data_IF_136429662451
#
_entry.id   IF_136429662451
#
_cell.length_a   1.000
_cell.length_b   1.000
_cell.length_c   1.000
_cell.angle_alpha   90.00
_cell.angle_beta   90.00
_cell.angle_gamma   90.00
#
_symmetry.space_group_name_H-M   'P 1'
#
loop_
_entity.id
_entity.type
_entity.pdbx_description
1 polymer ?
#
# COMPACT_ATOMS: atom_id res chain seq x y z
N UNK A 1 51.73 -2.12 20.03
CA UNK A 1 51.96 -0.25 19.17
C UNK A 1 50.98 -0.33 18.37
N UNK A 2 50.79 -1.08 17.56
CA UNK A 2 49.22 -0.31 16.57
C UNK A 2 48.20 -0.26 16.92
N UNK A 3 47.67 -0.75 18.25
CA UNK A 3 46.16 -0.73 18.80
C UNK A 3 46.02 1.01 19.42
N UNK A 4 47.32 1.34 20.27
CA UNK A 4 46.95 2.72 20.94
C UNK A 4 46.95 4.03 19.86
N UNK A 5 47.31 3.79 18.64
CA UNK A 5 47.69 4.85 17.51
C UNK A 5 46.01 4.55 16.74
N UNK A 6 45.65 3.62 16.43
CA UNK A 6 44.11 3.28 15.88
C UNK A 6 43.06 3.81 16.86
N UNK A 7 42.96 3.59 18.27
CA UNK A 7 42.64 4.32 19.34
C UNK A 7 42.50 5.75 19.15
N UNK A 8 43.71 6.52 19.33
CA UNK A 8 43.95 7.86 19.15
C UNK A 8 43.48 8.73 18.23
N UNK A 9 43.60 7.82 17.27
CA UNK A 9 43.24 8.56 15.60
C UNK A 9 41.79 8.75 15.63
N UNK A 10 40.93 7.13 16.08
CA UNK A 10 39.35 7.17 16.22
C UNK A 10 38.75 8.38 17.34
N UNK A 11 39.88 8.92 18.42
CA UNK A 11 39.10 9.67 19.23
C UNK A 11 38.94 11.44 18.95
N UNK A 12 40.41 11.49 18.10
CA UNK A 12 40.71 12.63 17.31
C UNK A 12 39.43 13.07 16.43
N UNK A 13 39.25 11.84 15.62
CA UNK A 13 38.24 12.22 14.68
C UNK A 13 36.90 11.81 14.96
N UNK A 14 36.75 11.08 16.76
CA UNK A 14 34.96 11.08 16.81
C UNK A 14 34.59 12.70 17.57
N UNK A 15 35.88 13.25 17.89
CA UNK A 15 35.95 14.51 18.96
C UNK A 15 35.98 15.65 17.55
N UNK A 16 36.74 15.62 16.61
CA UNK A 16 36.60 16.71 15.19
C UNK A 16 35.06 16.77 14.70
N UNK A 17 34.04 15.33 14.75
CA UNK A 17 33.10 15.30 14.39
C UNK A 17 32.46 16.20 14.97
N UNK A 18 32.25 16.03 16.40
CA UNK A 18 31.78 16.21 17.38
C UNK A 18 31.77 18.44 17.71
N UNK A 19 33.04 18.36 17.55
CA UNK A 19 33.19 20.17 17.37
C UNK A 19 32.68 20.60 15.91
N UNK A 20 32.69 19.78 15.51
CA UNK A 20 32.26 20.32 13.65
C UNK A 20 30.30 20.33 13.76
N UNK A 21 30.01 19.39 14.22
CA UNK A 21 28.77 19.42 14.47
C UNK A 21 28.84 20.65 15.71
N UNK A 22 28.57 20.69 15.98
CA UNK A 22 28.50 22.14 17.95
C UNK A 22 28.48 23.29 17.50
N UNK A 23 29.59 23.66 16.34
CA UNK A 23 29.72 24.61 15.30
C UNK A 23 28.99 25.07 14.41
N UNK A 24 28.33 24.14 13.33
CA UNK A 24 27.76 23.93 12.49
C UNK A 24 26.15 24.04 12.81
N UNK A 25 25.90 23.16 13.91
CA UNK A 25 24.30 23.08 14.35
C UNK A 25 24.28 24.98 15.26
N UNK A 26 24.99 25.30 15.68
CA UNK A 26 24.59 26.23 16.64
C UNK A 26 23.81 26.08 17.70
N UNK A 27 23.64 24.53 18.17
CA UNK A 27 23.28 24.44 19.56
C UNK A 27 23.92 23.29 20.35
N UNK A 28 23.70 23.62 21.62
CA UNK A 28 24.56 22.41 22.77
C UNK A 28 23.57 21.22 21.97
N UNK A 29 24.74 20.10 21.78
CA UNK A 29 24.05 18.22 21.65
C UNK A 29 24.84 17.44 22.61
N UNK A 30 23.92 16.47 22.70
CA UNK A 30 24.37 15.50 23.30
C UNK A 30 24.71 13.99 22.32
N UNK A 31 25.67 13.68 21.42
CA UNK A 31 25.68 12.10 20.61
C UNK A 31 24.87 11.02 21.94
N UNK A 32 23.55 10.42 21.39
CA UNK A 32 23.07 9.41 22.12
C UNK A 32 23.59 8.02 21.12
N UNK A 33 23.62 8.07 20.23
CA UNK A 33 23.66 7.15 19.27
C UNK A 33 24.35 7.03 18.21
N UNK A 34 24.83 6.02 17.15
CA UNK A 34 25.07 6.15 15.75
C UNK A 34 24.17 5.49 15.03
N UNK A 35 23.72 5.97 14.29
CA UNK A 35 22.35 5.89 13.51
C UNK A 35 23.28 5.41 11.92
N UNK A 36 23.65 3.84 11.72
CA UNK A 36 23.71 3.51 10.46
C UNK A 36 22.60 3.25 9.79
N UNK A 37 22.53 3.61 8.22
CA UNK A 37 21.38 3.69 7.32
C UNK A 37 22.16 3.25 6.03
N UNK A 38 21.73 1.80 6.02
CA UNK A 38 22.10 1.20 4.44
C UNK A 38 20.59 2.23 3.43
N UNK A 39 21.20 3.04 2.51
CA UNK A 39 19.79 3.43 1.62
C UNK A 39 19.78 2.69 0.51
N UNK A 40 19.76 0.94 0.50
CA UNK A 40 19.46 0.03 -0.54
C UNK A 40 18.04 -0.60 -0.31
N UNK A 41 16.39 0.07 -0.70
CA UNK A 41 15.22 -0.12 -0.62
C UNK A 41 15.11 -0.31 -2.10
N UNK A 42 14.99 -1.70 -2.31
CA UNK A 42 14.12 -2.22 -3.32
C UNK A 42 12.61 -2.37 -3.30
N UNK A 43 11.96 -1.35 -3.16
CA UNK A 43 10.29 -1.52 -3.45
C UNK A 43 10.46 -2.05 -4.51
N UNK A 44 9.45 -3.26 -4.95
CA UNK A 44 8.87 -4.09 -5.84
C UNK A 44 7.29 -3.92 -5.90
N UNK A 45 6.76 -2.83 -5.80
CA UNK A 45 5.34 -2.34 -5.61
C UNK A 45 4.84 -1.85 -7.17
N UNK A 46 4.16 -3.00 -7.79
CA UNK A 46 3.54 -3.06 -9.13
C UNK A 46 1.94 -1.90 -9.39
N UNK A 47 1.77 -1.49 -7.74
CA UNK A 47 0.92 -0.36 -8.24
C UNK A 47 1.24 0.90 -7.41
N UNK A 48 1.81 2.04 -8.14
CA UNK A 48 1.23 2.87 -8.03
C UNK A 48 0.12 3.50 -8.98
N UNK A 49 -0.54 3.90 -8.98
CA UNK A 49 -1.24 4.49 -10.19
C UNK A 49 -1.49 6.31 -10.24
N UNK A 50 -0.24 6.47 -11.15
CA UNK A 50 0.40 7.42 -11.17
C UNK A 50 0.01 8.71 -13.11
N UNK A 51 -0.59 9.30 -13.12
CA UNK A 51 -1.39 9.81 -14.17
C UNK A 51 -0.60 11.34 -14.33
N UNK A 52 -0.12 11.71 -15.20
CA UNK A 52 0.45 13.27 -15.78
C UNK A 52 -1.97 13.78 -15.87
N UNK A 53 -1.77 14.75 -15.21
CA UNK A 53 -3.00 15.36 -15.55
C UNK A 53 -3.20 17.17 -15.43
N UNK A 54 -3.63 17.63 -16.60
CA UNK A 54 -3.88 18.98 -16.85
C UNK A 54 -4.93 19.53 -15.83
N UNK A 55 -4.87 20.42 -14.51
CA UNK A 55 -5.49 21.21 -14.14
C UNK A 55 -5.70 22.77 -13.86
N UNK A 56 -6.27 23.47 -13.28
CA UNK A 56 -6.62 24.83 -13.52
C UNK A 56 -5.38 25.55 -12.51
N UNK A 57 -4.45 24.88 -11.85
CA UNK A 57 -3.26 24.93 -11.61
C UNK A 57 -1.73 24.34 -12.30
N UNK A 58 -2.45 24.12 -13.50
CA UNK A 58 -1.10 23.50 -14.28
C UNK A 58 -1.18 21.92 -14.10
N UNK A 59 0.03 21.94 -15.09
CA UNK A 59 0.62 20.47 -15.14
C UNK A 59 0.86 19.55 -14.17
N UNK A 60 0.00 18.57 -13.32
CA UNK A 60 0.34 17.69 -12.21
C UNK A 60 1.24 15.90 -12.70
N UNK A 61 1.07 15.87 -11.36
CA UNK A 61 1.22 13.96 -11.38
C UNK A 61 0.60 13.46 -9.98
N UNK A 62 -1.12 13.14 -10.68
CA UNK A 62 -1.79 12.67 -10.00
C UNK A 62 -1.44 11.57 -9.78
N UNK A 63 -0.94 11.07 -8.50
CA UNK A 63 -0.64 9.54 -7.45
C UNK A 63 -1.75 9.40 -6.71
N UNK A 64 -2.55 8.05 -6.87
CA UNK A 64 -3.36 7.12 -6.18
C UNK A 64 -2.74 5.93 -5.21
N UNK A 65 -3.12 5.76 -4.49
CA UNK A 65 -2.09 5.02 -3.44
C UNK A 65 -3.73 4.25 -2.84
N UNK A 66 -3.63 3.15 -2.84
CA UNK A 66 -4.98 2.18 -2.32
C UNK A 66 -4.66 1.69 -0.68
N UNK A 67 -4.96 1.67 0.51
CA UNK A 67 -4.89 0.92 1.97
C UNK A 67 -5.83 0.15 2.20
N UNK A 68 -5.97 -0.89 2.71
CA UNK A 68 -6.89 -1.74 3.46
C UNK A 68 -6.54 -1.70 4.80
N UNK A 69 -5.13 -1.40 5.31
CA UNK A 69 -4.47 -1.36 6.26
C UNK A 69 -4.26 0.02 6.98
N UNK A 70 -3.84 0.36 8.21
CA UNK A 70 -3.57 1.42 8.83
C UNK A 70 -2.14 1.00 8.91
N UNK A 71 -1.55 2.12 7.68
CA UNK A 71 0.52 1.84 7.85
C UNK A 71 0.72 3.07 8.47
N UNK A 72 1.66 2.58 9.84
CA UNK A 72 2.22 4.16 10.40
C UNK A 72 3.29 4.97 9.75
N UNK A 73 3.51 4.20 8.91
CA UNK A 73 5.16 4.73 7.62
C UNK A 73 4.48 5.55 6.82
N UNK A 74 3.14 5.46 6.05
CA UNK A 74 2.13 5.88 4.82
C UNK A 74 3.25 7.20 4.80
N UNK A 75 3.11 8.70 6.10
CA UNK A 75 3.67 9.51 5.13
C UNK A 75 5.34 9.76 4.62
N UNK A 76 6.07 8.66 5.13
CA UNK A 76 7.39 8.17 4.86
C UNK A 76 7.25 7.90 3.66
N UNK A 77 6.19 6.95 3.14
CA UNK A 77 6.18 6.64 1.75
C UNK A 77 6.07 7.23 0.87
N UNK A 78 4.69 8.19 1.06
CA UNK A 78 4.06 9.24 0.37
C UNK A 78 4.71 10.42 -0.05
N UNK A 79 6.06 10.94 1.09
CA UNK A 79 7.24 11.75 0.73
C UNK A 79 8.19 11.49 -0.28
N UNK A 80 8.44 9.91 0.01
CA UNK A 80 9.54 9.36 -1.08
C UNK A 80 9.17 9.10 -2.14
N UNK A 81 7.75 9.11 -2.28
CA UNK A 81 6.82 9.16 -4.08
C UNK A 81 6.60 10.04 -4.75
N UNK A 82 6.97 11.05 -3.65
CA UNK A 82 6.27 12.78 -4.21
C UNK A 82 8.16 13.24 -5.05
N UNK A 83 8.95 12.60 -3.65
CA UNK A 83 10.36 12.94 -4.41
C UNK A 83 10.76 12.51 -5.78
N UNK A 84 10.38 10.92 -5.75
CA UNK A 84 10.66 10.33 -6.83
C UNK A 84 9.96 10.50 -8.49
N UNK A 85 8.57 11.28 -7.98
CA UNK A 85 8.14 11.68 -9.24
C UNK A 85 8.68 12.85 -9.43
N UNK A 86 8.95 13.75 -8.88
CA UNK A 86 9.90 15.19 -9.10
C UNK A 86 10.68 15.06 -9.94
N UNK A 87 11.13 14.26 -9.07
CA UNK A 87 12.43 13.94 -9.63
C UNK A 87 12.97 13.03 -11.00
N UNK A 88 12.08 12.04 -11.93
CA UNK A 88 11.64 11.70 -13.11
C UNK A 88 10.87 12.23 -13.82
N UNK A 89 10.08 13.21 -13.68
CA UNK A 89 8.73 13.41 -14.48
C UNK A 89 8.85 15.03 -14.49
N UNK A 90 9.87 15.50 -13.27
CA UNK A 90 9.61 17.00 -13.29
C UNK A 90 8.32 17.75 -13.38
N UNK A 91 7.82 17.18 -12.52
CA UNK A 91 5.52 17.23 -12.06
C UNK A 91 5.87 17.91 -10.61
N UNK A 92 5.01 18.17 -10.05
CA UNK A 92 4.74 18.65 -9.30
C UNK A 92 3.82 17.36 -8.76
N UNK A 93 3.60 16.96 -7.64
CA UNK A 93 2.57 15.56 -7.53
C UNK A 93 1.33 15.67 -6.32
N UNK A 94 0.61 15.67 -7.10
CA UNK A 94 -0.90 15.55 -6.27
C UNK A 94 -0.87 14.46 -5.80
N UNK A 95 -0.91 13.98 -4.63
CA UNK A 95 -0.79 12.94 -3.84
C UNK A 95 -2.25 12.12 -3.27
N UNK A 96 -2.90 11.09 -3.05
CA UNK A 96 -4.15 10.88 -2.68
C UNK A 96 -3.95 8.92 -2.59
N UNK A 97 -4.43 9.14 -1.06
CA UNK A 97 -4.23 8.27 -0.07
C UNK A 97 -5.64 7.71 -0.30
N UNK A 98 -6.41 6.35 -0.44
CA UNK A 98 -7.52 6.15 -0.12
C UNK A 98 -7.48 4.72 0.66
N UNK A 99 -8.49 4.81 1.61
CA UNK A 99 -8.29 4.07 2.45
C UNK A 99 -9.90 3.23 2.57
N UNK A 100 -9.65 2.00 2.52
CA UNK A 100 -11.14 1.44 2.55
C UNK A 100 -10.93 -0.01 3.77
N UNK A 101 -10.37 0.14 4.57
CA UNK A 101 -9.84 -1.05 5.33
C UNK A 101 -10.97 -1.13 6.74
N UNK A 102 -11.66 -2.26 6.97
CA UNK A 102 -12.46 -2.56 8.09
C UNK A 102 -12.27 -1.89 9.42
N UNK A 103 -11.17 -1.18 9.82
CA UNK A 103 -10.87 -0.40 11.01
C UNK A 103 -11.40 0.93 10.74
N UNK A 104 -11.24 1.88 12.30
CA UNK A 104 -11.39 3.26 11.99
C UNK A 104 -9.63 3.59 11.35
N UNK A 105 -9.63 4.48 10.58
CA UNK A 105 -8.20 5.36 10.03
C UNK A 105 -7.75 6.02 11.33
N UNK A 106 -6.49 5.67 10.85
CA UNK A 106 -5.64 5.96 11.63
C UNK A 106 -4.01 6.51 11.41
N UNK A 107 -3.91 6.68 10.11
CA UNK A 107 -2.94 6.88 9.73
C UNK A 107 -2.96 8.61 9.79
N UNK A 108 -1.52 9.15 9.65
CA UNK A 108 -1.47 10.49 9.57
C UNK A 108 -1.61 10.56 8.05
N UNK A 109 -1.96 11.94 7.77
CA UNK A 109 -2.13 12.83 6.24
C UNK A 109 -0.48 13.65 6.33
N UNK A 110 0.60 13.94 7.20
CA UNK A 110 1.13 15.16 7.05
C UNK A 110 2.75 14.15 7.84
N UNK A 111 3.99 14.63 7.55
CA UNK A 111 4.39 14.33 7.67
C UNK A 111 5.29 15.91 7.92
N UNK A 112 5.84 16.51 9.02
CA UNK A 112 6.29 17.58 9.36
C UNK A 112 7.13 17.54 10.83
N UNK A 113 7.74 18.55 10.85
CA UNK A 113 9.45 18.95 12.22
C UNK A 113 9.50 20.34 11.67
N UNK A 114 9.88 20.79 12.67
CA UNK A 114 10.80 22.10 13.02
C UNK A 114 11.91 22.02 13.66
N UNK A 115 13.04 22.40 13.07
CA UNK A 115 13.99 22.41 13.70
C UNK A 115 15.37 23.87 13.80
N UNK A 116 14.84 24.66 14.09
CA UNK A 116 15.83 25.71 13.81
C UNK A 116 14.76 26.63 13.14
N UNK A 117 15.60 27.48 12.23
CA UNK A 117 15.37 28.30 11.16
C UNK A 117 15.02 28.05 9.58
N UNK A 118 15.99 26.72 8.92
CA UNK A 118 16.08 26.57 8.12
C UNK A 118 15.93 24.85 7.95
N UNK A 119 15.83 24.08 9.09
CA UNK A 119 15.56 22.30 8.87
C UNK A 119 14.33 22.22 9.67
N UNK A 120 13.40 22.04 8.34
CA UNK A 120 11.96 21.89 8.62
C UNK A 120 11.56 21.20 7.36
N UNK A 121 10.31 20.46 7.30
CA UNK A 121 9.29 20.06 6.61
C UNK A 121 7.89 19.83 6.70
N UNK A 122 7.32 20.33 5.58
CA UNK A 122 5.82 20.65 5.90
C UNK A 122 5.07 19.93 4.76
N UNK A 123 4.80 18.35 4.66
CA UNK A 123 4.59 18.05 3.79
C UNK A 123 2.92 17.49 4.08
N UNK A 124 1.97 17.75 3.30
CA UNK A 124 1.07 16.63 3.28
C UNK A 124 0.31 16.27 2.47
N UNK A 125 -0.32 15.64 2.33
CA UNK A 125 -1.17 14.46 1.57
C UNK A 125 -2.40 14.41 1.32
N UNK A 126 -3.21 13.75 0.37
CA UNK A 126 -4.92 13.61 0.40
C UNK A 126 -4.81 12.37 1.04
N UNK A 127 -5.87 12.25 2.49
CA UNK A 127 -6.07 11.24 3.23
C UNK A 127 -7.45 11.18 2.56
N UNK A 128 -8.46 9.94 2.41
CA UNK A 128 -10.00 9.69 2.01
C UNK A 128 -10.09 8.07 2.76
N UNK A 129 -10.81 8.54 3.66
CA UNK A 129 -11.35 7.01 4.06
C UNK A 129 -13.13 6.53 3.23
N UNK A 130 -13.15 5.78 2.53
CA UNK A 130 -13.96 5.17 1.91
C UNK A 130 -15.31 5.12 2.93
N UNK A 131 -14.94 4.31 4.23
CA UNK A 131 -15.72 4.40 5.27
C UNK A 131 -16.48 5.86 5.59
N UNK A 132 -16.36 7.13 5.49
CA UNK A 132 -17.15 7.96 5.94
C UNK A 132 -17.97 8.37 4.51
N UNK A 133 -17.65 7.96 3.50
CA UNK A 133 -18.59 8.45 2.20
C UNK A 133 -19.59 8.10 2.69
N UNK A 134 -21.21 8.50 2.26
CA UNK A 134 -22.08 7.65 2.60
C UNK A 134 -22.85 6.80 1.16
N UNK A 135 -23.81 6.36 1.43
CA UNK A 135 -24.28 5.46 0.39
C UNK A 135 -24.90 6.25 -0.78
N UNK A 136 -25.50 7.11 -0.47
CA UNK A 136 -25.89 8.20 -1.31
C UNK A 136 -24.88 8.86 -2.02
N UNK A 137 -24.45 9.08 -1.82
CA UNK A 137 -23.28 10.26 -2.37
C UNK A 137 -22.66 9.14 -3.45
N UNK A 138 -22.45 8.20 -3.39
CA UNK A 138 -21.57 6.99 -4.76
C UNK A 138 -23.05 6.54 -5.38
N UNK A 139 -24.10 6.55 -5.15
CA UNK A 139 -25.31 5.59 -5.16
C UNK A 139 -25.88 7.08 -6.63
N UNK A 140 -26.17 8.40 -6.25
CA UNK A 140 -26.49 9.39 -7.10
C UNK A 140 -25.44 10.28 -8.03
N UNK A 141 -24.42 10.11 -7.88
CA UNK A 141 -23.63 10.12 -8.79
C UNK A 141 -23.91 9.61 -9.98
N UNK A 142 -24.28 8.68 -10.95
CA UNK A 142 -24.49 7.95 -11.73
C UNK A 142 -23.02 7.16 -12.87
N UNK A 143 -22.58 7.42 -12.05
CA UNK A 143 -20.52 7.43 -12.09
C UNK A 143 -20.60 5.61 -11.51
N UNK A 144 -21.50 4.36 -12.38
CA UNK A 144 -21.66 2.83 -12.22
C UNK A 144 -20.33 2.17 -11.76
N UNK A 145 -19.51 2.82 -11.88
CA UNK A 145 -18.19 2.04 -12.08
C UNK A 145 -17.76 2.40 -10.38
N UNK A 146 -18.13 3.24 -9.28
CA UNK A 146 -17.75 3.52 -8.27
C UNK A 146 -18.94 2.76 -7.30
N UNK A 147 -20.23 1.96 -7.98
CA UNK A 147 -21.05 0.77 -7.25
C UNK A 147 -20.00 -0.07 -7.27
N UNK A 148 -19.15 -0.43 -7.45
CA UNK A 148 -18.05 -1.76 -7.03
C UNK A 148 -17.76 -1.57 -5.36
N UNK A 149 -17.44 -0.01 -5.11
CA UNK A 149 -17.41 0.26 -3.84
C UNK A 149 -17.93 0.77 -2.83
N UNK A 150 -19.43 0.45 -3.23
CA UNK A 150 -20.84 0.49 -2.34
C UNK A 150 -20.82 -0.44 -0.72
N UNK A 151 -20.49 -1.78 -1.05
CA UNK A 151 -19.77 -2.99 0.16
C UNK A 151 -18.78 -1.98 1.26
N UNK A 152 -18.23 -0.99 0.62
CA UNK A 152 -17.16 -0.51 1.26
C UNK A 152 -17.27 0.38 2.33
N UNK A 153 -18.37 1.84 2.00
CA UNK A 153 -18.57 3.20 2.34
C UNK A 153 -19.93 2.96 3.28
N UNK A 154 -19.95 3.91 3.94
CA UNK A 154 -21.06 4.43 5.24
C UNK A 154 -20.87 3.31 6.19
N UNK A 155 -19.91 3.47 6.80
CA UNK A 155 -19.08 2.43 8.07
C UNK A 155 -20.37 2.25 9.29
N UNK A 156 -20.36 3.52 9.76
CA UNK A 156 -21.71 3.11 10.49
C UNK A 156 -23.11 2.63 10.31
N UNK A 157 -23.61 3.09 9.04
CA UNK A 157 -25.09 2.27 8.11
C UNK A 157 -24.70 0.79 7.88
N UNK A 158 -23.36 0.38 7.33
CA UNK A 158 -22.72 -1.35 7.55
C UNK A 158 -22.86 -1.70 8.40
N UNK A 159 -22.03 -0.96 9.75
CA UNK A 159 -22.40 -2.02 11.07
C UNK A 159 -23.51 -1.56 11.45
N UNK A 160 -24.14 -1.48 11.50
CA UNK A 160 -26.17 -1.05 12.25
C UNK A 160 -26.52 -2.27 11.31
N UNK A 161 -26.98 -1.97 9.83
CA UNK A 161 -27.44 -3.08 9.20
C UNK A 161 -26.64 -4.63 9.12
N UNK A 162 -25.58 -4.12 8.59
CA UNK A 162 -24.75 -5.80 8.44
C UNK A 162 -24.73 -6.02 6.71
N UNK A 163 -25.68 -7.51 7.09
CA UNK A 163 -26.09 -8.01 5.97
C UNK A 163 -27.13 -7.43 5.03
N UNK A 164 -28.03 -6.93 5.81
CA UNK A 164 -28.99 -5.82 4.72
C UNK A 164 -28.78 -4.96 4.23
N UNK A 165 -27.23 -3.97 4.79
CA UNK A 165 -26.68 -3.07 4.09
C UNK A 165 -26.06 -3.71 1.96
N UNK A 166 -25.07 -5.02 2.62
CA UNK A 166 -24.89 -5.62 1.40
C UNK A 166 -25.93 -5.99 0.93
N UNK A 167 -27.24 -6.48 0.85
CA UNK A 167 -28.11 -7.01 -0.26
C UNK A 167 -28.20 -5.46 -0.58
N UNK A 168 -28.97 -4.57 0.27
CA UNK A 168 -28.90 -2.95 -0.57
C UNK A 168 -27.70 -2.46 -1.69
N UNK A 169 -26.61 -2.82 -1.31
CA UNK A 169 -25.61 -2.51 -2.07
C UNK A 169 -25.52 -3.75 -3.39
N UNK A 170 -26.39 -4.76 -3.42
CA UNK A 170 -26.25 -5.45 -4.74
C UNK A 170 -27.79 -5.39 -5.09
N UNK A 171 -28.47 -4.81 -4.77
CA UNK A 171 -29.49 -4.43 -5.60
C UNK A 171 -29.27 -3.14 -6.40
N UNK A 172 -28.76 -2.16 -5.99
CA UNK A 172 -28.39 -1.25 -6.60
C UNK A 172 -27.37 -1.37 -8.04
N UNK A 173 -26.52 -2.38 -7.63
CA UNK A 173 -25.68 -2.74 -8.51
C UNK A 173 -26.49 -3.73 -9.77
N UNK A 174 -27.46 -4.56 -8.92
CA UNK A 174 -28.23 -5.44 -10.25
C UNK A 174 -29.30 -4.22 -10.91
N UNK A 175 -29.86 -3.21 -10.33
CA UNK A 175 -30.36 -2.10 -10.66
C UNK A 175 -30.24 -1.30 -12.33
N UNK A 176 -28.63 -1.09 -11.68
CA UNK A 176 -27.89 -0.18 -12.83
C UNK A 176 -28.08 -0.34 -13.87
N UNK A 177 -28.04 1.03 -15.06
CA UNK A 177 -28.48 0.64 -16.77
C UNK A 177 -26.98 0.68 -17.19
N UNK A 178 -26.52 -0.11 -17.23
CA UNK A 178 -25.14 -0.75 -18.09
C UNK A 178 -25.37 -1.70 -18.85
N UNK A 179 -24.44 -2.22 -19.68
CA UNK A 179 -24.31 -3.21 -20.61
C UNK A 179 -24.12 -4.54 -19.97
N UNK A 180 -24.37 -5.91 -20.16
CA UNK A 180 -23.96 -6.84 -19.91
C UNK A 180 -22.60 -7.20 -19.49
N UNK A 181 -21.62 -6.67 -20.38
CA UNK A 181 -20.28 -7.48 -19.70
C UNK A 181 -19.47 -6.19 -18.38
N UNK A 182 -20.28 -5.11 -19.09
CA UNK A 182 -19.73 -3.82 -17.79
C UNK A 182 -20.25 -3.90 -16.40
N UNK A 183 -21.55 -4.46 -16.22
CA UNK A 183 -22.22 -5.60 -14.80
C UNK A 183 -21.41 -6.37 -14.37
N UNK A 184 -20.85 -7.45 -15.21
CA UNK A 184 -20.23 -8.54 -14.70
C UNK A 184 -19.14 -8.17 -14.03
N UNK A 185 -18.25 -7.13 -14.96
CA UNK A 185 -17.06 -6.67 -13.99
C UNK A 185 -17.33 -5.86 -12.90
N UNK A 186 -18.48 -5.24 -12.47
CA UNK A 186 -18.40 -4.42 -11.24
C UNK A 186 -19.17 -5.35 -10.40
N UNK A 187 -19.77 -6.21 -10.57
CA UNK A 187 -20.19 -7.36 -9.72
C UNK A 187 -19.43 -7.93 -9.45
N UNK A 188 -18.20 -8.62 -9.98
CA UNK A 188 -17.27 -9.52 -9.18
C UNK A 188 -15.92 -8.06 -8.70
N UNK A 189 -16.19 -7.44 -9.16
CA UNK A 189 -15.03 -6.19 -8.23
C UNK A 189 -16.04 -6.00 -6.83
N UNK A 190 -16.86 -5.94 -6.68
CA UNK A 190 -17.83 -5.47 -5.77
C UNK A 190 -17.99 -6.27 -4.78
N UNK A 191 -17.69 -7.69 -5.35
CA UNK A 191 -17.71 -9.24 -4.19
C UNK A 191 -16.02 -9.35 -3.57
N UNK A 192 -15.46 -8.71 -4.38
CA UNK A 192 -13.60 -9.19 -4.20
C UNK A 192 -13.88 -8.04 -3.05
N UNK A 193 -14.15 -6.71 -3.24
CA UNK A 193 -13.92 -5.63 -2.32
C UNK A 193 -14.63 -5.96 -0.91
N UNK A 194 -16.31 -6.63 -0.95
CA UNK A 194 -16.73 -6.98 0.30
C UNK A 194 -15.91 -7.88 0.89
N UNK A 195 -15.34 -8.66 0.53
CA UNK A 195 -14.06 -9.30 0.97
C UNK A 195 -13.18 -8.54 2.15
N UNK A 196 -13.07 -7.78 2.19
CA UNK A 196 -12.31 -6.75 2.87
C UNK A 196 -13.25 -6.28 4.38
N UNK A 197 -14.57 -6.59 3.96
CA UNK A 197 -15.61 -6.53 5.11
C UNK A 197 -16.11 -7.62 5.76
N UNK A 198 -16.87 -8.23 4.78
CA UNK A 198 -17.52 -9.51 5.15
C UNK A 198 -17.22 -10.72 4.71
N UNK A 199 -17.82 -11.58 5.40
CA UNK A 199 -17.61 -12.85 5.16
C UNK A 199 -17.80 -13.53 4.09
N UNK A 200 -17.00 -14.59 3.34
CA UNK A 200 -17.34 -14.99 1.97
C UNK A 200 -18.02 -15.93 1.68
N UNK A 201 -19.16 -16.50 2.66
CA UNK A 201 -19.79 -17.25 2.59
C UNK A 201 -21.01 -15.80 2.64
N UNK A 202 -21.70 -15.05 3.25
CA UNK A 202 -22.43 -14.29 3.72
C UNK A 202 -22.54 -13.62 1.95
N UNK A 203 -21.46 -13.47 1.02
CA UNK A 203 -21.54 -12.30 0.12
C UNK A 203 -21.86 -12.98 -1.13
N UNK A 204 -21.17 -14.69 -1.12
CA UNK A 204 -22.29 -15.79 -2.01
C UNK A 204 -23.53 -16.00 -2.10
N UNK A 205 -24.31 -15.90 -0.68
CA UNK A 205 -25.28 -16.02 -0.40
C UNK A 205 -26.30 -14.65 -0.96
N UNK A 206 -25.70 -13.35 -0.51
CA UNK A 206 -26.69 -11.92 -1.14
C UNK A 206 -26.38 -12.19 -2.50
N UNK A 207 -25.20 -12.53 -3.28
CA UNK A 207 -24.94 -11.62 -4.70
C UNK A 207 -25.94 -12.72 -5.19
N UNK A 208 -25.88 -14.21 -5.16
CA UNK A 208 -26.52 -15.02 -5.63
C UNK A 208 -27.65 -15.07 -5.26
N UNK A 209 -28.34 -14.45 -4.24
CA UNK A 209 -29.91 -13.95 -4.17
C UNK A 209 -30.19 -13.06 -4.82
N UNK A 210 -29.49 -11.48 -5.08
CA UNK A 210 -30.07 -10.37 -5.56
C UNK A 210 -30.07 -10.97 -6.63
N UNK A 211 -28.56 -10.90 -7.23
CA UNK A 211 -28.52 -10.57 -8.80
C UNK A 211 -28.34 -11.94 -9.35
N UNK A 212 -28.38 -13.31 -8.98
CA UNK A 212 -28.64 -14.52 -9.58
C UNK A 212 -27.36 -14.88 -10.42
N UNK A 213 -26.69 -14.32 -10.32
CA UNK A 213 -24.92 -14.44 -11.09
C UNK A 213 -23.94 -14.99 -10.31
N UNK A 214 -24.05 -16.35 -10.80
CA UNK A 214 -22.99 -17.40 -9.84
C UNK A 214 -21.59 -16.74 -9.99
N UNK A 215 -20.54 -16.48 -9.77
CA UNK A 215 -19.16 -15.96 -9.95
C UNK A 215 -18.65 -16.44 -11.17
N UNK A 216 -18.96 -15.54 -12.39
CA UNK A 216 -18.30 -15.19 -13.80
C UNK A 216 -16.97 -15.81 -13.98
N UNK A 217 -16.95 -16.68 -14.12
CA UNK A 217 -15.76 -17.32 -14.53
C UNK A 217 -15.33 -17.07 -15.77
N UNK A 218 -15.77 -16.50 -16.39
CA UNK A 218 -15.47 -15.94 -17.57
C UNK A 218 -15.00 -14.32 -17.64
N UNK A 219 -15.08 -14.02 -16.38
CA UNK A 219 -14.67 -12.54 -16.59
C UNK A 219 -12.92 -12.35 -16.43
N UNK A 220 -12.58 -11.09 -17.22
CA UNK A 220 -11.31 -10.85 -17.61
C UNK A 220 -10.75 -10.83 -16.32
N UNK A 221 -11.27 -10.02 -15.25
CA UNK A 221 -11.07 -9.72 -13.99
C UNK A 221 -10.85 -11.19 -12.81
N UNK A 222 -12.11 -11.90 -13.13
CA UNK A 222 -11.73 -13.24 -12.05
C UNK A 222 -10.56 -14.28 -12.48
N UNK A 223 -10.18 -14.46 -14.20
CA UNK A 223 -9.03 -14.99 -14.32
C UNK A 223 -8.07 -14.41 -14.11
N UNK A 224 -7.47 -12.82 -14.05
CA UNK A 224 -6.31 -12.29 -13.93
C UNK A 224 -5.60 -12.53 -12.51
N UNK A 225 -7.37 -12.59 -11.15
CA UNK A 225 -7.13 -12.79 -10.07
C UNK A 225 -6.65 -14.11 -9.96
N UNK A 226 -7.13 -14.97 -10.73
CA UNK A 226 -6.97 -16.64 -10.35
C UNK A 226 -5.36 -16.68 -11.02
N UNK A 227 -5.15 -16.21 -12.07
CA UNK A 227 -3.83 -16.79 -12.57
C UNK A 227 -2.79 -16.15 -11.43
N UNK A 228 -2.94 -14.41 -10.79
CA UNK A 228 -2.26 -13.69 -9.92
C UNK A 228 -1.91 -14.75 -8.41
N UNK A 229 -3.27 -15.18 -8.11
CA UNK A 229 -3.73 -16.34 -7.11
C UNK A 229 -2.14 -17.37 -7.04
N UNK A 230 -2.51 -18.07 -8.52
CA UNK A 230 -1.83 -19.09 -8.76
C UNK A 230 -0.28 -18.76 -8.75
N UNK A 231 0.14 -18.21 -9.22
CA UNK A 231 1.56 -17.58 -9.29
C UNK A 231 2.08 -17.18 -8.13
N UNK A 232 0.97 -16.48 -7.24
CA UNK A 232 1.70 -16.43 -5.58
C UNK A 232 1.79 -17.57 -4.60
N UNK A 233 0.99 -18.12 -4.74
CA UNK A 233 0.78 -19.82 -4.11
C UNK A 233 1.96 -20.71 -4.63
N UNK A 234 2.21 -20.76 -6.06
CA UNK A 234 3.18 -21.55 -6.29
C UNK A 234 4.45 -21.09 -5.93
N UNK A 235 4.89 -19.38 -5.65
CA UNK A 235 5.69 -18.96 -5.13
C UNK A 235 5.98 -18.73 -3.63
N UNK A 236 4.42 -18.87 -2.74
CA UNK A 236 5.28 -19.22 -1.68
C UNK A 236 5.20 -20.54 -1.14
N UNK A 237 5.00 -21.78 -1.90
CA UNK A 237 5.50 -23.17 -1.44
C UNK A 237 6.75 -23.07 -2.08
N UNK A 238 7.39 -22.29 -3.48
CA UNK A 238 8.76 -22.36 -3.36
C UNK A 238 9.10 -22.10 -1.80
N UNK A 239 9.24 -20.95 -1.47
CA UNK A 239 9.70 -20.45 -0.44
C UNK A 239 9.66 -20.97 0.52
N UNK A 240 8.31 -21.50 1.23
CA UNK A 240 8.09 -22.95 2.15
C UNK A 240 9.50 -24.16 2.15
N UNK A 241 9.36 -24.57 1.12
CA UNK A 241 10.59 -25.92 0.21
C UNK A 241 12.24 -24.83 0.29
N UNK A 242 12.09 -23.79 0.35
CA UNK A 242 13.69 -23.15 0.43
C UNK A 242 13.76 -22.96 2.13
N UNK A 243 12.74 -22.63 2.73
CA UNK A 243 13.22 -22.99 3.50
C UNK A 243 13.13 -24.07 4.72
N UNK A 244 12.38 -25.30 4.38
CA UNK A 244 13.25 -26.69 4.29
C UNK A 244 14.38 -27.24 4.20
N UNK A 245 14.34 -26.99 2.71
CA UNK A 245 16.00 -27.12 2.36
C UNK A 245 17.17 -26.87 3.00
N UNK A 246 17.09 -25.53 3.24
CA UNK A 246 17.75 -24.75 4.02
C UNK A 246 18.24 -25.22 5.80
N UNK A 247 17.08 -25.71 6.07
CA UNK A 247 16.96 -26.19 7.10
C UNK A 247 17.74 -27.82 7.38
N UNK A 248 17.69 -28.57 6.15
CA UNK A 248 18.28 -29.59 6.20
C UNK A 248 20.03 -29.33 5.62
N UNK A 249 20.23 -28.36 5.48
CA UNK A 249 21.84 -28.02 5.25
C UNK A 249 22.06 -27.62 3.76
N UNK A 250 21.19 -28.19 2.65
CA UNK A 250 21.00 -28.10 1.30
C UNK A 250 21.50 -26.85 0.83
N UNK A 251 22.65 -26.93 -0.10
CA UNK A 251 23.63 -25.74 -0.96
C UNK A 251 22.25 -25.10 -1.88
N UNK A 252 22.55 -23.20 -1.12
CA UNK A 252 22.00 -22.33 -1.94
C UNK A 252 21.69 -22.48 -3.09
N UNK A 253 22.83 -22.58 -4.39
CA UNK A 253 22.62 -22.55 -5.89
C UNK A 253 21.65 -23.73 -5.86
N UNK A 254 21.66 -24.96 -5.12
CA UNK A 254 20.73 -26.35 -5.78
C UNK A 254 19.39 -26.00 -5.28
N UNK A 255 19.10 -25.26 -3.98
CA UNK A 255 17.78 -24.74 -4.01
C UNK A 255 17.39 -23.92 -4.83
N UNK A 256 17.88 -23.09 -5.50
CA UNK A 256 17.73 -21.93 -6.31
C UNK A 256 17.19 -22.88 -7.76
N UNK A 257 17.99 -23.46 -8.01
CA UNK A 257 17.67 -24.92 -8.69
C UNK A 257 15.99 -25.29 -8.59
N UNK A 258 16.14 -25.95 -7.70
CA UNK A 258 14.74 -27.06 -7.05
C UNK A 258 13.68 -25.94 -7.04
N UNK A 259 13.64 -24.69 -6.54
CA UNK A 259 12.46 -23.84 -5.97
C UNK A 259 12.21 -22.96 -7.13
N UNK A 260 13.45 -22.53 -8.13
CA UNK A 260 13.17 -21.40 -9.08
C UNK A 260 13.51 -19.89 -8.54
N UNK A 261 13.77 -19.86 -6.95
CA UNK A 261 14.20 -18.39 -6.78
C UNK A 261 15.27 -18.35 -7.00
N UNK A 262 15.29 -16.78 -7.22
CA UNK A 262 17.02 -16.53 -6.84
C UNK A 262 17.88 -16.98 -6.19
N UNK A 263 19.15 -16.76 -6.27
CA UNK A 263 19.86 -17.05 -5.24
C UNK A 263 19.69 -15.88 -3.68
N UNK A 264 19.95 -14.52 -4.30
CA UNK A 264 19.38 -13.45 -3.37
C UNK A 264 17.88 -13.51 -2.67
N UNK A 265 16.84 -14.53 -3.13
CA UNK A 265 15.54 -14.76 -2.49
C UNK A 265 15.80 -15.06 -1.08
N UNK A 266 16.68 -16.43 -1.57
CA UNK A 266 16.90 -17.82 -0.94
C UNK A 266 17.87 -16.88 0.50
N UNK A 267 18.67 -16.39 0.37
CA UNK A 267 19.70 -15.43 1.15
C UNK A 267 19.11 -14.32 1.92
N UNK A 268 18.19 -14.04 1.80
CA UNK A 268 16.99 -13.28 2.64
C UNK A 268 15.98 -14.35 3.22
N UNK A 269 16.49 -14.99 3.58
CA UNK A 269 15.51 -16.33 4.60
C UNK A 269 16.53 -16.90 5.21
N UNK A 270 17.60 -16.81 5.32
CA UNK A 270 18.43 -16.62 6.17
C UNK A 270 18.90 -15.97 7.33
N UNK A 271 17.74 -14.86 7.34
CA UNK A 271 17.79 -13.62 8.32
C UNK A 271 16.87 -13.64 9.03
#
# INVERSE_FOLDING_TARGET
>A
MGQEYDIAAKSIFSNLADDIASYFLGLTYTKIDELNIEFTIVESRESDMIFKCTTDYGDIALHMEFQTYNDNKMPYRMLRYATEIMEKHNLVPYQVVIYFGKNELKMEDKLDYHLGKKNFLNFHYRLIDMGEVKFEDIAETKYYDLYAFLPLVDKEKRQKEEEEYLKKCAEAIRDMPVDKGKKENIVISAQILAGIVYDKEIIERIFSEVIGMSILEESKIYREILEKGKKEGEREKSIEIAKELLKEGMDINKIAQITKLSVEEIKKLLN
#
